data_IF_526816775622
#
_entry.id   IF_526816775622
#
_cell.length_a   1.000
_cell.length_b   1.000
_cell.length_c   1.000
_cell.angle_alpha   90.00
_cell.angle_beta   90.00
_cell.angle_gamma   90.00
#
_symmetry.space_group_name_H-M   'P 1'
#
loop_
_entity.id
_entity.type
_entity.pdbx_description
1 polymer ?
#
# COMPACT_ATOMS: atom_id res chain seq x y z
N UNK A 1 6.85 11.34 17.07
CA UNK A 1 7.22 9.72 17.28
C UNK A 1 6.75 8.71 16.73
N UNK A 2 5.93 8.69 16.12
CA UNK A 2 5.59 7.91 15.19
C UNK A 2 6.04 7.64 13.62
N UNK A 3 6.19 8.50 13.18
CA UNK A 3 6.53 8.97 11.89
C UNK A 3 8.02 8.89 11.69
N UNK A 4 8.88 8.98 12.79
CA UNK A 4 10.37 8.84 12.25
C UNK A 4 10.53 7.11 12.61
N UNK A 5 9.37 6.68 13.58
CA UNK A 5 9.92 4.93 13.23
C UNK A 5 9.63 4.15 12.19
N UNK A 6 8.33 4.72 11.74
CA UNK A 6 8.08 4.66 10.26
C UNK A 6 8.91 4.85 9.02
N UNK A 7 9.52 5.88 9.35
CA UNK A 7 11.08 6.14 7.90
C UNK A 7 11.98 5.26 8.54
N UNK A 8 12.45 5.34 9.91
CA UNK A 8 13.42 4.22 9.78
C UNK A 8 13.28 2.67 9.22
N UNK A 9 11.72 1.94 9.55
CA UNK A 9 11.91 0.85 8.66
C UNK A 9 12.14 0.62 7.81
N UNK A 10 10.96 1.86 7.07
CA UNK A 10 11.07 1.48 5.38
C UNK A 10 12.89 1.64 5.18
N UNK A 11 13.26 2.63 5.94
CA UNK A 11 14.70 2.56 5.36
C UNK A 11 15.30 1.42 5.18
N UNK A 12 15.49 1.06 6.36
CA UNK A 12 15.87 -0.51 6.87
C UNK A 12 15.32 -1.76 6.41
N UNK A 13 14.56 -1.52 5.44
CA UNK A 13 13.64 -3.05 4.99
C UNK A 13 12.99 -2.89 4.00
N UNK A 14 13.61 -3.35 2.93
CA UNK A 14 12.74 -3.36 1.47
C UNK A 14 11.13 -3.64 1.74
N UNK A 15 10.18 -4.52 2.65
CA UNK A 15 8.92 -5.24 2.73
C UNK A 15 9.36 -4.51 4.21
N UNK A 16 7.68 -3.59 4.37
CA UNK A 16 7.08 -3.36 5.86
C UNK A 16 5.63 -3.40 6.24
N UNK A 17 5.73 -4.26 7.29
CA UNK A 17 4.18 -4.75 7.79
C UNK A 17 3.56 -3.47 8.71
N UNK A 18 3.09 -2.67 8.36
CA UNK A 18 2.43 -1.87 9.35
C UNK A 18 0.91 -2.54 10.15
N UNK A 19 0.59 -2.75 11.26
CA UNK A 19 -0.71 -2.46 11.82
C UNK A 19 -1.05 -1.78 12.74
N UNK A 20 -2.46 -1.61 12.43
CA UNK A 20 -3.15 -0.07 13.53
C UNK A 20 -4.49 -0.49 13.16
N UNK A 21 -5.57 -0.07 14.29
CA UNK A 21 -6.93 -0.60 13.59
C UNK A 21 -7.50 0.40 12.80
N UNK A 22 -8.55 0.68 12.20
CA UNK A 22 -9.27 1.66 11.38
C UNK A 22 -9.34 2.85 12.24
N UNK A 23 -9.35 4.18 11.99
CA UNK A 23 -9.43 5.10 12.30
C UNK A 23 -8.01 5.48 13.09
N UNK A 24 -7.23 4.98 13.28
CA UNK A 24 -5.41 5.51 13.71
C UNK A 24 -5.22 6.22 13.05
N UNK A 25 -5.47 6.79 11.49
CA UNK A 25 -4.68 7.34 10.58
C UNK A 25 -3.88 6.07 9.35
N UNK A 26 -3.64 5.51 9.48
CA UNK A 26 -2.86 4.66 8.61
C UNK A 26 -3.13 5.36 7.00
N UNK A 27 -4.42 5.58 6.79
CA UNK A 27 -4.84 5.68 5.18
C UNK A 27 -5.56 7.48 5.32
N UNK A 28 -5.27 8.15 6.07
CA UNK A 28 -6.34 9.35 6.30
C UNK A 28 -5.90 9.80 8.03
N UNK A 29 -5.02 10.94 8.03
CA UNK A 29 -4.86 11.60 8.40
C UNK A 29 -5.82 13.25 8.42
N UNK A 30 -7.17 12.71 7.98
CA UNK A 30 -8.31 13.92 8.30
C UNK A 30 -8.48 14.26 6.96
N UNK A 31 -10.08 14.86 6.82
CA UNK A 31 -11.64 15.12 7.20
C UNK A 31 -12.41 14.44 6.37
N UNK A 32 -13.91 14.54 6.88
CA UNK A 32 -15.00 14.32 6.23
C UNK A 32 -15.33 15.27 5.22
N UNK A 33 -15.88 15.49 3.72
CA UNK A 33 -16.15 16.53 3.48
C UNK A 33 -17.59 16.98 4.36
N UNK A 34 -18.07 17.88 4.56
CA UNK A 34 -19.23 18.72 4.70
C UNK A 34 -19.12 19.42 3.78
N UNK A 35 -20.01 19.21 2.52
CA UNK A 35 -21.21 19.94 1.83
C UNK A 35 -21.49 19.22 0.46
N UNK A 36 -22.84 19.24 0.62
CA UNK A 36 -23.38 18.02 -0.51
C UNK A 36 -23.99 19.54 -1.85
N UNK A 37 -22.96 19.87 -2.51
CA UNK A 37 -23.59 20.48 -3.71
C UNK A 37 -22.87 20.10 -4.90
N UNK A 38 -23.47 19.14 -5.64
CA UNK A 38 -24.46 18.90 -7.06
C UNK A 38 -22.31 18.94 -8.28
N UNK A 39 -21.86 17.86 -7.94
CA UNK A 39 -20.98 18.03 -9.35
C UNK A 39 -20.42 16.57 -9.27
N UNK A 40 -20.98 16.18 -10.23
CA UNK A 40 -20.37 14.85 -11.01
C UNK A 40 -18.46 14.61 -10.64
N UNK A 41 -18.17 14.12 -9.92
CA UNK A 41 -16.86 13.80 -9.64
C UNK A 41 -16.81 12.52 -9.29
N UNK A 42 -15.79 11.66 -10.48
CA UNK A 42 -15.13 10.07 -9.88
C UNK A 42 -14.28 10.47 -7.97
N UNK A 43 -15.71 9.78 -7.23
CA UNK A 43 -14.68 9.88 -6.39
C UNK A 43 -13.67 8.82 -5.88
N UNK A 44 -12.30 9.24 -5.67
CA UNK A 44 -11.13 8.45 -4.96
C UNK A 44 -11.15 9.18 -3.58
N UNK A 45 -11.83 8.77 -2.40
CA UNK A 45 -11.78 9.67 -1.34
C UNK A 45 -10.34 9.79 -0.74
N UNK A 46 -9.91 8.87 -0.77
CA UNK A 46 -8.28 8.48 -0.15
C UNK A 46 -7.02 9.78 -1.10
N UNK A 47 -7.34 10.00 -2.71
CA UNK A 47 -6.79 10.84 -3.10
C UNK A 47 -7.13 12.61 -3.01
N UNK A 48 -8.67 12.76 -2.49
CA UNK A 48 -9.17 13.95 -2.65
C UNK A 48 -8.32 14.00 -1.22
N UNK A 49 -8.74 13.44 0.30
CA UNK A 49 -7.98 13.70 1.49
C UNK A 49 -6.74 13.80 1.52
N UNK A 50 -5.51 12.94 1.09
CA UNK A 50 -4.32 13.50 1.10
C UNK A 50 -3.90 14.63 0.17
N UNK A 51 -4.40 15.20 -0.89
CA UNK A 51 -4.54 16.39 -1.73
C UNK A 51 -4.76 17.61 -0.91
N UNK A 52 -5.98 17.72 -0.39
CA UNK A 52 -6.36 18.26 0.78
C UNK A 52 -5.37 18.25 2.02
N UNK A 53 -4.85 17.42 2.44
CA UNK A 53 -4.40 17.25 3.85
C UNK A 53 -2.70 18.03 3.35
N UNK A 54 -2.20 18.34 2.59
CA UNK A 54 -0.99 18.05 1.82
C UNK A 54 -1.35 19.65 1.21
N UNK A 55 -2.36 20.79 0.99
CA UNK A 55 -2.16 21.27 0.25
C UNK A 55 -2.29 21.98 -1.16
N UNK A 56 -2.31 20.77 -1.59
CA UNK A 56 -2.56 20.66 -3.17
C UNK A 56 -3.25 20.11 -3.82
N UNK A 57 -3.50 20.50 -5.17
CA UNK A 57 -4.46 20.20 -6.06
C UNK A 57 -4.57 18.93 -6.75
N UNK A 58 -5.63 18.68 -6.49
CA UNK A 58 -5.73 16.98 -7.01
C UNK A 58 -5.49 17.29 -8.83
N UNK A 59 -4.52 15.80 -9.36
CA UNK A 59 -4.00 16.14 -10.39
C UNK A 59 -3.36 16.65 -11.20
N UNK A 60 -1.90 17.22 -9.76
CA UNK A 60 -0.94 17.40 -9.43
C UNK A 60 0.16 16.68 -9.38
N UNK A 61 0.18 17.09 -7.91
CA UNK A 61 1.54 16.53 -7.07
C UNK A 61 0.79 14.89 -6.42
N UNK A 62 -0.99 15.29 -6.16
CA UNK A 62 -1.67 13.80 -5.90
C UNK A 62 -2.59 13.58 -7.04
N UNK A 63 -2.55 12.25 -7.67
CA UNK A 63 -3.33 11.93 -8.45
C UNK A 63 -3.82 10.74 -8.05
N UNK A 64 -5.00 10.14 -8.85
CA UNK A 64 -5.21 8.94 -8.99
C UNK A 64 -6.01 8.40 -10.39
N UNK A 65 -5.58 6.92 -10.33
CA UNK A 65 -6.12 6.09 -11.59
C UNK A 65 -7.11 4.65 -10.96
N UNK A 66 -8.14 4.30 -11.20
CA UNK A 66 -9.08 3.82 -11.25
C UNK A 66 -9.76 3.04 -12.73
N UNK A 67 -10.40 2.44 -13.29
CA UNK A 67 -10.64 1.56 -14.11
C UNK A 67 -11.00 2.37 -15.18
N UNK A 68 -11.64 3.19 -15.10
CA UNK A 68 -12.71 3.96 -16.06
C UNK A 68 -12.45 5.53 -15.87
N UNK A 69 -11.52 5.79 -15.12
CA UNK A 69 -11.24 7.36 -14.51
C UNK A 69 -9.46 7.50 -14.00
N UNK A 70 -9.15 8.45 -14.13
CA UNK A 70 -8.14 8.98 -14.09
C UNK A 70 -7.71 10.65 -14.04
N UNK A 71 -7.05 11.02 -13.10
CA UNK A 71 -6.92 12.22 -12.84
C UNK A 71 -5.25 12.23 -12.34
N UNK A 72 -4.13 12.81 -13.46
CA UNK A 72 -3.05 12.06 -13.12
C UNK A 72 -1.58 13.09 -14.08
N UNK A 73 -1.36 14.32 -13.34
CA UNK A 73 -0.72 15.32 -13.85
C UNK A 73 1.25 14.43 -13.91
N UNK A 74 1.61 15.67 -14.98
CA UNK A 74 3.38 14.99 -14.90
C UNK A 74 3.66 15.23 -13.75
N UNK A 75 3.45 16.36 -12.98
CA UNK A 75 4.12 16.33 -11.31
C UNK A 75 4.22 15.08 -10.51
N UNK A 76 3.55 14.28 -10.45
CA UNK A 76 2.34 13.34 -9.95
C UNK A 76 3.12 12.96 -8.88
N UNK A 77 3.75 12.98 -7.84
CA UNK A 77 4.58 12.08 -7.08
C UNK A 77 3.70 10.99 -6.07
N UNK A 78 2.59 11.30 -6.30
CA UNK A 78 1.39 10.57 -5.61
C UNK A 78 0.78 10.15 -6.07
N UNK A 79 0.58 8.74 -5.91
CA UNK A 79 -0.29 8.07 -6.94
C UNK A 79 -1.48 6.95 -6.48
N UNK A 80 -2.68 7.32 -6.32
CA UNK A 80 -3.63 6.76 -5.27
C UNK A 80 -4.21 5.75 -6.82
N UNK A 81 -4.22 4.04 -6.78
CA UNK A 81 -4.94 3.25 -7.53
C UNK A 81 -5.31 2.04 -7.27
N UNK A 82 -6.54 1.64 -7.52
CA UNK A 82 -7.20 -0.38 -7.50
C UNK A 82 -5.80 -0.86 -7.46
N UNK A 83 -5.81 -2.10 -7.04
CA UNK A 83 -4.88 -3.16 -6.95
C UNK A 83 -5.11 -3.67 -8.84
N UNK A 84 -6.39 -3.43 -9.05
CA UNK A 84 -6.43 -3.77 -10.59
C UNK A 84 -5.43 -2.85 -11.91
N UNK A 85 -5.60 -1.97 -11.38
CA UNK A 85 -4.78 -0.73 -12.03
C UNK A 85 -3.37 -1.10 -11.83
N UNK A 86 -3.20 -1.28 -10.36
CA UNK A 86 -1.63 -1.77 -10.21
C UNK A 86 -1.00 -3.42 -10.93
N UNK A 87 -1.78 -4.11 -10.70
CA UNK A 87 -2.00 -5.64 -11.57
C UNK A 87 -1.18 -5.17 -13.58
N UNK A 88 -1.92 -4.12 -13.93
CA UNK A 88 -2.27 -3.64 -15.23
C UNK A 88 -1.00 -3.28 -15.32
N UNK A 89 -0.34 -2.63 -14.63
CA UNK A 89 0.99 -1.87 -14.82
C UNK A 89 1.99 -2.82 -14.52
N UNK A 90 1.97 -3.48 -13.93
CA UNK A 90 3.00 -4.74 -13.35
C UNK A 90 3.21 -5.55 -14.75
N UNK A 91 2.08 -5.64 -15.83
CA UNK A 91 2.03 -6.57 -16.98
C UNK A 91 2.63 -5.84 -18.01
N UNK A 92 2.27 -4.42 -17.93
CA UNK A 92 3.49 -3.47 -18.93
C UNK A 92 4.96 -3.14 -18.31
N UNK A 93 5.52 -3.10 -16.99
CA UNK A 93 6.40 -2.43 -16.51
C UNK A 93 6.38 -3.75 -15.50
N UNK A 94 7.34 -4.69 -15.41
CA UNK A 94 7.49 -6.09 -14.21
C UNK A 94 8.22 -5.37 -13.39
N UNK A 95 9.29 -4.12 -13.76
CA UNK A 95 9.79 -3.68 -12.83
C UNK A 95 9.41 -2.41 -12.26
N UNK A 96 8.46 -1.83 -12.34
CA UNK A 96 7.51 -0.79 -11.62
C UNK A 96 8.84 -0.35 -12.10
N UNK A 97 9.43 0.61 -12.73
CA UNK A 97 10.77 1.83 -12.57
C UNK A 97 9.92 2.99 -12.31
N UNK A 98 9.04 3.34 -12.71
CA UNK A 98 8.38 4.93 -12.31
C UNK A 98 8.08 4.65 -10.91
N UNK A 99 8.08 3.51 -10.02
CA UNK A 99 7.31 3.61 -8.44
C UNK A 99 8.86 2.90 -7.79
N UNK A 100 8.83 4.05 -6.57
CA UNK A 100 10.29 3.31 -5.32
C UNK A 100 9.97 3.55 -4.37
N UNK A 101 8.19 3.52 -4.32
CA UNK A 101 7.79 2.92 -3.27
C UNK A 101 6.11 2.53 -3.70
N UNK A 102 5.76 1.35 -2.79
CA UNK A 102 4.51 0.87 -3.10
C UNK A 102 3.55 0.54 -1.79
N UNK A 103 2.64 1.32 -1.59
CA UNK A 103 1.85 0.96 -0.24
C UNK A 103 0.62 -0.11 -0.70
N UNK A 104 0.40 -0.84 -0.07
CA UNK A 104 -0.62 -2.22 -0.14
C UNK A 104 -1.68 -1.52 0.97
N UNK A 105 -2.90 -0.94 0.85
CA UNK A 105 -3.78 -0.69 1.89
C UNK A 105 -4.59 -1.75 2.13
N UNK A 106 -5.28 -2.28 3.68
CA UNK A 106 -6.34 -3.08 3.65
C UNK A 106 -6.15 -4.54 3.37
N UNK A 107 -4.78 -4.64 3.44
CA UNK A 107 -4.03 -6.12 3.03
C UNK A 107 -5.07 -7.23 3.83
N UNK A 108 -5.60 -7.03 4.58
CA UNK A 108 -6.22 -8.15 5.44
C UNK A 108 -7.92 -8.55 5.53
N UNK A 109 -8.18 -7.96 4.30
CA UNK A 109 -9.32 -8.04 3.53
C UNK A 109 -9.48 -9.11 2.34
N UNK A 110 -7.72 -9.94 1.98
CA UNK A 110 -7.62 -11.05 1.49
C UNK A 110 -8.24 -11.21 0.00
N UNK A 111 -7.91 -10.00 0.25
CA UNK A 111 -8.50 -9.98 -1.49
C UNK A 111 -8.01 -10.43 -2.69
N UNK A 112 -8.22 -11.21 -3.99
CA UNK A 112 -7.60 -12.51 -4.59
C UNK A 112 -6.32 -11.33 -5.58
N UNK A 113 -6.79 -10.13 -5.71
CA UNK A 113 -6.25 -9.16 -6.46
C UNK A 113 -5.00 -8.98 -5.63
N UNK A 114 -4.82 -8.24 -4.11
CA UNK A 114 -4.28 -8.36 -3.66
C UNK A 114 -3.26 -9.26 -3.28
N UNK A 115 -3.60 -10.71 -3.07
CA UNK A 115 -2.82 -12.06 -2.76
C UNK A 115 -2.17 -12.09 -3.90
N UNK A 116 -2.60 -11.89 -5.31
CA UNK A 116 -1.43 -12.08 -6.29
C UNK A 116 -0.33 -10.74 -6.46
N UNK A 117 -0.92 -9.39 -5.90
CA UNK A 117 0.07 -8.21 -6.21
C UNK A 117 0.93 -8.67 -5.13
N UNK A 118 0.97 -9.47 -3.97
CA UNK A 118 2.03 -9.39 -2.88
C UNK A 118 2.87 -10.41 -3.55
N UNK A 119 2.36 -11.46 -4.03
CA UNK A 119 3.28 -12.54 -4.18
C UNK A 119 4.27 -11.74 -5.85
N UNK A 120 3.95 -10.90 -6.33
CA UNK A 120 4.46 -10.18 -7.47
C UNK A 120 5.21 -9.44 -7.20
N UNK A 121 4.79 -8.41 -6.51
CA UNK A 121 5.68 -7.44 -5.26
C UNK A 121 6.89 -8.42 -4.75
N UNK A 122 6.46 -9.36 -4.32
CA UNK A 122 8.04 -9.52 -3.00
C UNK A 122 8.83 -10.43 -4.54
N UNK A 123 8.35 -10.97 -5.77
CA UNK A 123 9.65 -11.04 -6.82
C UNK A 123 10.60 -9.82 -7.24
N UNK A 124 9.56 -8.89 -7.89
CA UNK A 124 9.77 -7.55 -8.27
C UNK A 124 11.23 -6.93 -7.09
N UNK A 125 11.00 -6.99 -5.87
CA UNK A 125 11.65 -6.22 -5.26
C UNK A 125 12.88 -6.98 -4.93
N UNK A 126 12.79 -8.65 -4.90
CA UNK A 126 14.14 -9.47 -4.90
C UNK A 126 14.83 -9.00 -6.63
N UNK A 127 14.44 -9.05 -7.51
CA UNK A 127 14.99 -8.66 -8.34
C UNK A 127 15.49 -7.00 -8.89
N UNK A 128 15.05 -6.23 -8.30
CA UNK A 128 14.95 -4.57 -8.31
C UNK A 128 16.40 -4.47 -7.42
N UNK A 129 16.35 -4.69 -6.27
CA UNK A 129 17.87 -5.37 -5.37
C UNK A 129 19.00 -6.17 -6.28
N UNK A 130 18.75 -7.21 -6.71
CA UNK A 130 19.60 -7.88 -7.82
C UNK A 130 20.40 -6.98 -8.72
N UNK A 131 19.53 -6.76 -9.53
CA UNK A 131 19.95 -5.63 -10.79
C UNK A 131 20.66 -3.95 -9.87
N UNK A 132 20.15 -4.07 -9.17
CA UNK A 132 20.55 -2.72 -8.10
C UNK A 132 21.93 -3.01 -7.40
N UNK A 133 22.05 -3.46 -7.39
CA UNK A 133 23.64 -4.66 -6.66
C UNK A 133 24.52 -4.41 -8.00
N UNK A 134 24.22 -5.40 -8.87
CA UNK A 134 25.16 -5.93 -10.23
C UNK A 134 25.02 -4.14 -11.18
N UNK A 135 24.28 -3.00 -10.73
CA UNK A 135 24.56 -2.11 -11.42
C UNK A 135 25.73 -1.32 -10.24
N UNK A 136 25.49 -0.93 -9.37
CA UNK A 136 26.39 -0.93 -8.15
C UNK A 136 27.69 -0.95 -8.79
N UNK A 137 27.89 -2.49 -9.05
CA UNK A 137 29.45 -3.41 -9.36
C UNK A 137 30.06 -2.69 -10.73
N UNK A 138 29.39 -2.42 -11.74
CA UNK A 138 29.61 -1.84 -13.03
C UNK A 138 29.95 -0.58 -12.74
N UNK A 139 29.21 0.47 -11.98
CA UNK A 139 29.39 1.43 -11.91
C UNK A 139 31.08 2.08 -11.50
N UNK A 140 31.40 0.99 -10.11
CA UNK A 140 32.84 0.85 -9.48
C UNK A 140 33.68 0.79 -10.54
N UNK A 141 33.46 -0.24 -11.47
CA UNK A 141 34.65 -0.74 -12.80
C UNK A 141 34.64 0.39 -13.65
N UNK A 142 33.46 1.84 -13.47
CA UNK A 142 34.09 2.27 -14.39
C UNK A 142 32.71 2.91 -15.30
N UNK A 143 31.66 1.61 -15.54
CA UNK A 143 30.87 1.89 -16.63
C UNK A 143 29.85 2.97 -15.91
N UNK A 144 29.61 3.48 -17.42
CA UNK A 144 28.40 4.43 -17.26
C UNK A 144 27.17 3.54 -17.82
N UNK A 145 26.03 3.79 -16.38
CA UNK A 145 24.61 3.66 -16.76
C UNK A 145 23.87 4.94 -16.91
N UNK A 146 22.79 4.70 -18.20
CA UNK A 146 22.45 5.76 -18.72
C UNK A 146 21.12 6.37 -17.49
N UNK A 147 20.68 7.03 -18.08
CA UNK A 147 19.42 7.45 -16.44
C UNK A 147 18.24 6.33 -17.11
N UNK A 148 17.95 6.22 -17.33
CA UNK A 148 16.47 5.46 -18.18
C UNK A 148 16.82 3.96 -17.82
N UNK A 149 18.14 3.74 -17.56
CA UNK A 149 18.44 2.24 -17.57
C UNK A 149 18.91 2.15 -16.02
N UNK A 150 18.62 3.44 -14.93
CA UNK A 150 19.03 2.64 -13.80
C UNK A 150 17.82 2.39 -12.77
N UNK A 151 18.12 1.27 -12.14
CA UNK A 151 16.65 0.46 -11.01
C UNK A 151 17.34 1.09 -9.69
N UNK A 152 16.43 1.21 -9.08
CA UNK A 152 16.52 1.75 -7.90
C UNK A 152 15.83 0.27 -7.04
N UNK A 153 15.95 0.29 -5.71
CA UNK A 153 15.74 -0.55 -4.82
C UNK A 153 13.64 -0.21 -4.51
N UNK A 154 12.98 -1.37 -4.89
CA UNK A 154 11.83 -0.43 -4.43
C UNK A 154 11.38 -1.17 -2.56
N UNK A 155 10.70 0.16 -2.32
CA UNK A 155 9.78 0.00 -0.95
C UNK A 155 8.31 -0.90 -0.88
N UNK A 156 8.21 -1.59 -0.44
CA UNK A 156 6.70 -2.16 0.20
C UNK A 156 6.25 -2.51 1.24
N UNK A 157 5.31 -1.07 1.32
CA UNK A 157 4.66 -0.98 2.69
C UNK A 157 2.98 -1.79 2.87
N UNK A 158 3.16 -2.84 3.41
CA UNK A 158 1.86 -4.02 3.58
C UNK A 158 0.67 -3.07 4.64
N UNK A 159 -0.20 -2.23 4.77
CA UNK A 159 -1.39 -1.73 5.83
C UNK A 159 -2.44 -2.57 6.20
N UNK A 160 -1.99 -2.73 7.48
CA UNK A 160 -3.55 -3.48 8.21
C UNK A 160 -4.14 -3.17 9.34
N UNK A 161 -5.63 -3.29 9.18
CA UNK A 161 -6.37 -2.90 10.27
C UNK A 161 -5.99 -4.14 11.71
N UNK A 162 -5.82 -5.41 11.01
CA UNK A 162 -5.77 -6.82 12.05
C UNK A 162 -4.48 -7.38 11.99
N UNK A 163 -4.29 -7.56 13.43
CA UNK A 163 -2.85 -8.24 13.74
C UNK A 163 -2.36 -9.52 12.95
N UNK A 164 -3.67 -10.36 12.05
CA UNK A 164 -3.58 -11.46 11.49
C UNK A 164 -3.15 -11.90 10.55
N UNK A 165 -2.52 -11.04 9.86
CA UNK A 165 -1.30 -10.90 8.68
C UNK A 165 -0.22 -11.46 8.87
N UNK A 166 0.35 -11.71 10.01
CA UNK A 166 1.84 -12.10 10.36
C UNK A 166 2.46 -13.27 9.58
N UNK A 167 1.34 -14.56 10.32
CA UNK A 167 1.63 -15.81 9.75
C UNK A 167 1.54 -16.32 8.97
N UNK A 168 0.67 -15.37 7.63
CA UNK A 168 0.72 -16.18 6.38
C UNK A 168 1.80 -15.56 5.47
N UNK A 169 1.96 -13.80 5.22
CA UNK A 169 2.68 -13.40 4.30
C UNK A 169 3.82 -13.50 4.82
N UNK A 170 4.21 -13.24 5.52
CA UNK A 170 6.20 -13.55 6.39
C UNK A 170 6.49 -14.68 6.11
N UNK A 171 5.83 -15.79 5.79
CA UNK A 171 6.39 -17.29 6.05
C UNK A 171 6.42 -17.90 4.37
N UNK A 172 5.32 -17.42 3.79
CA UNK A 172 5.46 -17.77 2.31
C UNK A 172 5.89 -17.42 1.34
N UNK A 173 5.69 -15.96 1.51
CA UNK A 173 5.88 -14.87 0.21
C UNK A 173 6.95 -14.05 0.43
N UNK A 174 7.18 -13.40 1.59
CA UNK A 174 8.56 -12.87 1.84
C UNK A 174 9.75 -13.67 2.81
N UNK A 175 10.65 -14.53 1.85
CA UNK A 175 11.21 -15.08 3.02
C UNK A 175 12.43 -14.23 3.26
N UNK A 176 13.19 -14.55 4.30
CA UNK A 176 14.56 -14.32 4.63
C UNK A 176 15.54 -14.44 3.39
N UNK A 177 16.70 -13.18 3.28
CA UNK A 177 16.50 -11.47 4.36
C UNK A 177 15.60 -10.74 4.12
N UNK A 178 14.89 -11.36 3.19
CA UNK A 178 13.43 -9.64 2.98
C UNK A 178 12.45 -10.08 3.97
N UNK A 179 12.23 -11.14 4.69
CA UNK A 179 11.41 -10.92 6.36
C UNK A 179 10.83 -9.56 6.47
N UNK A 180 9.53 -9.08 6.19
CA UNK A 180 8.88 -7.84 6.78
C UNK A 180 9.52 -7.67 8.13
N UNK A 181 9.68 -6.21 8.38
CA UNK A 181 9.61 -5.74 9.59
C UNK A 181 8.32 -5.43 10.00
N UNK A 182 8.00 -5.83 11.08
CA UNK A 182 5.99 -5.58 11.34
C UNK A 182 6.59 -4.41 12.63
N UNK A 183 5.63 -3.34 12.45
CA UNK A 183 5.42 -2.32 12.88
C UNK A 183 3.93 -2.21 13.40
N UNK A 184 3.77 -1.95 14.79
CA UNK A 184 2.49 -1.72 15.76
C UNK A 184 2.16 -0.39 15.78
N UNK A 185 1.38 0.27 15.19
CA UNK A 185 0.55 1.95 15.38
C UNK A 185 -0.66 1.60 16.25
N UNK A 186 -0.24 2.00 17.81
CA UNK A 186 -1.36 1.69 18.93
C UNK A 186 -2.19 2.95 18.14
N UNK A 187 -3.77 2.54 18.93
CA UNK A 187 -4.74 3.32 18.20
C UNK A 187 -5.59 3.38 19.85
N UNK A 188 -6.44 4.27 19.76
CA UNK A 188 -7.23 5.01 20.93
C UNK A 188 -8.13 3.76 20.54
N UNK A 189 -8.35 3.00 21.59
CA UNK A 189 -9.65 1.78 22.22
C UNK A 189 -10.56 2.52 22.96
N UNK A 190 -11.92 2.23 22.33
CA UNK A 190 -13.62 2.55 23.17
C UNK A 190 -13.63 1.24 23.69
N UNK A 191 -13.63 1.30 24.94
CA UNK A 191 -14.24 0.17 25.62
C UNK A 191 -15.34 -0.61 25.21
N UNK A 192 -15.57 -1.99 24.61
CA UNK A 192 -16.91 -1.57 23.94
C UNK A 192 -17.24 -3.17 24.78
N UNK A 193 -18.39 -3.56 25.97
CA UNK A 193 -18.93 -4.61 26.48
C UNK A 193 -19.27 -5.49 25.58
N UNK A 194 -18.88 -7.07 25.45
CA UNK A 194 -19.31 -7.55 24.43
C UNK A 194 -20.74 -8.91 25.49
N UNK A 195 -21.59 -8.63 24.62
CA UNK A 195 -22.94 -9.44 25.69
C UNK A 195 -22.73 -10.45 24.47
N UNK A 196 -22.68 -11.76 24.61
CA UNK A 196 -23.20 -13.15 24.39
C UNK A 196 -24.44 -14.09 24.80
N UNK A 197 -25.36 -14.38 23.29
CA UNK A 197 -26.39 -14.94 23.53
C UNK A 197 -26.28 -16.50 24.72
N UNK A 198 -26.80 -17.04 25.38
CA UNK A 198 -26.63 -17.91 26.40
C UNK A 198 -27.25 -19.05 24.94
N UNK A 199 -27.86 -19.02 24.38
CA UNK A 199 -28.43 -19.46 23.09
C UNK A 199 -27.90 -19.25 21.81
N UNK A 200 -27.33 -20.05 20.42
CA UNK A 200 -27.15 -19.85 19.23
C UNK A 200 -28.97 -20.14 18.62
N UNK A 201 -29.42 -18.51 17.85
CA UNK A 201 -30.58 -18.75 17.34
C UNK A 201 -30.48 -19.64 16.19
N UNK A 202 -30.84 -21.01 16.07
CA UNK A 202 -30.80 -21.66 14.88
C UNK A 202 -32.04 -21.30 14.30
N UNK A 203 -31.65 -20.03 12.94
CA UNK A 203 -32.50 -20.57 12.15
C UNK A 203 -32.82 -21.74 11.15
N UNK A 204 -33.97 -21.95 11.45
CA UNK A 204 -34.26 -23.65 10.94
C UNK A 204 -35.95 -22.78 10.30
N UNK A 205 -36.03 -22.61 8.91
CA UNK A 205 -37.03 -22.58 8.35
C UNK A 205 -37.17 -23.22 6.59
N UNK A 206 -37.37 -23.88 6.38
CA UNK A 206 -37.35 -24.30 4.99
C UNK A 206 -37.39 -23.20 4.20
N UNK A 207 -36.75 -22.90 3.14
CA UNK A 207 -36.89 -22.27 1.92
C UNK A 207 -38.11 -22.74 1.58
N UNK A 208 -39.39 -21.92 1.44
CA UNK A 208 -40.28 -22.39 0.14
C UNK A 208 -40.22 -21.42 -0.92
#
# INVERSE_FOLDING_TARGET
MKEHDIMEAVNQSSCVIIHGETGCGKTTQVPQPTDTSGAEYLDFPPARGAAFELGVNLGNEVGFQVRHDKEIGENCAIKFMTDGILLREIQSDFLLKRYSVVIMDEVHERNSNTDILSAMLSCIIKLRKDLYEDQEQKVLLGEVIAPDSRICPLKVILMSATLCIDKQMSGKIFSAPHRPSDMRIESRQFPVTRHFQNRTCRLHGPCL
#
